data_IF_648931419426
#
_entry.id   IF_648931419426
#
_cell.length_a   1.000
_cell.length_b   1.000
_cell.length_c   1.000
_cell.angle_alpha   90.00
_cell.angle_beta   90.00
_cell.angle_gamma   90.00
#
_symmetry.space_group_name_H-M   'P 1'
#
loop_
_entity.id
_entity.type
_entity.pdbx_description
1 polymer ?
#
# COMPACT_ATOMS: atom_id res chain seq x y z
N UNK A 1 14.71 -8.39 31.74
CA UNK A 1 14.43 -9.11 30.53
C UNK A 1 14.42 -8.18 29.44
N UNK A 2 14.72 -8.39 28.32
CA UNK A 2 14.43 -7.27 27.12
C UNK A 2 13.57 -8.14 26.36
N UNK A 3 12.65 -7.58 25.95
CA UNK A 3 11.87 -8.19 25.66
C UNK A 3 11.61 -8.05 23.78
N UNK A 4 11.49 -8.88 23.20
CA UNK A 4 11.79 -9.17 21.82
C UNK A 4 10.10 -8.73 21.33
N UNK A 5 9.94 -7.50 20.75
CA UNK A 5 8.52 -7.19 20.03
C UNK A 5 8.43 -8.09 18.99
N UNK A 6 6.90 -8.21 19.00
CA UNK A 6 6.56 -8.79 17.70
C UNK A 6 5.40 -8.30 16.95
N UNK A 7 5.51 -8.38 15.78
CA UNK A 7 4.97 -7.54 14.66
C UNK A 7 4.11 -8.65 13.88
N UNK A 8 3.17 -8.14 12.84
CA UNK A 8 3.32 -8.39 11.35
C UNK A 8 2.97 -7.39 10.28
N UNK A 9 3.70 -7.82 9.15
CA UNK A 9 4.29 -6.81 8.44
C UNK A 9 3.47 -7.27 7.24
N UNK A 10 2.84 -5.98 6.35
CA UNK A 10 2.31 -6.44 5.19
C UNK A 10 0.56 -6.12 5.24
N UNK A 11 0.20 -6.30 4.10
CA UNK A 11 -1.38 -6.48 3.57
C UNK A 11 -2.36 -7.44 4.26
N UNK A 12 -2.96 -7.00 5.51
CA UNK A 12 -4.06 -8.20 6.05
C UNK A 12 -5.24 -7.98 5.45
N UNK A 13 -5.91 -8.96 5.55
CA UNK A 13 -7.66 -9.57 5.14
C UNK A 13 -8.42 -8.49 5.73
N UNK A 14 -9.22 -8.33 3.89
CA UNK A 14 -9.78 -7.16 4.07
C UNK A 14 -11.46 -7.72 3.91
N UNK A 15 -12.23 -7.35 4.87
CA UNK A 15 -13.77 -7.45 4.60
C UNK A 15 -14.02 -7.39 2.56
N UNK A 16 -14.68 -8.69 2.41
CA UNK A 16 -15.61 -8.99 0.89
C UNK A 16 -15.94 -7.33 0.41
N UNK A 17 -16.29 -6.60 1.12
CA UNK A 17 -17.04 -5.17 0.69
C UNK A 17 -15.55 -4.11 0.33
N UNK A 18 -15.02 -4.24 0.94
CA UNK A 18 -13.87 -3.64 0.97
C UNK A 18 -13.51 -3.72 -0.10
N UNK A 19 -13.06 -4.99 -0.14
CA UNK A 19 -11.91 -5.48 -1.44
C UNK A 19 -12.58 -5.00 -2.96
N UNK A 20 -14.01 -5.23 -2.61
CA UNK A 20 -15.17 -4.62 -3.70
C UNK A 20 -14.70 -3.33 -4.32
N UNK A 21 -15.32 -2.52 -3.21
CA UNK A 21 -14.76 -0.83 -3.64
C UNK A 21 -13.31 -0.86 -4.25
N UNK A 22 -12.16 -0.88 -3.41
CA UNK A 22 -10.50 -1.00 -3.85
C UNK A 22 -10.81 -1.69 -5.66
N UNK A 23 -11.07 -2.67 -5.40
CA UNK A 23 -11.61 -2.99 -7.26
C UNK A 23 -11.98 -2.38 -8.48
N UNK A 24 -13.55 -1.64 -7.72
CA UNK A 24 -13.81 -0.98 -8.46
C UNK A 24 -13.01 0.53 -8.32
N UNK A 25 -12.54 1.48 -7.17
CA UNK A 25 -11.72 2.60 -7.37
C UNK A 25 -10.46 2.11 -8.38
N UNK A 26 -9.93 0.79 -8.43
CA UNK A 26 -8.82 0.99 -8.77
C UNK A 26 -9.24 0.60 -10.74
N UNK A 27 -10.14 0.24 -10.87
CA UNK A 27 -10.84 0.59 -12.50
C UNK A 27 -11.42 1.59 -12.82
N UNK A 28 -10.96 2.66 -12.03
CA UNK A 28 -12.14 4.00 -12.22
C UNK A 28 -13.49 3.87 -12.50
N UNK A 29 -14.15 3.16 -11.64
CA UNK A 29 -15.81 2.94 -11.47
C UNK A 29 -16.03 4.15 -10.94
N UNK A 30 -17.20 4.51 -10.88
CA UNK A 30 -17.64 5.68 -9.49
C UNK A 30 -18.40 4.78 -8.55
N UNK A 31 -17.76 5.68 -7.34
CA UNK A 31 -18.20 4.80 -5.86
C UNK A 31 -18.32 5.60 -5.66
N UNK A 32 -18.98 5.13 -4.50
CA UNK A 32 -19.96 6.49 -3.25
C UNK A 32 -18.17 6.59 -2.32
N UNK A 33 -17.66 7.62 -2.54
CA UNK A 33 -16.55 7.76 -1.42
C UNK A 33 -16.34 8.28 -0.42
N UNK A 34 -17.58 8.66 0.33
CA UNK A 34 -18.31 8.69 1.66
C UNK A 34 -18.42 7.21 2.35
N UNK A 35 -19.07 5.89 1.42
CA UNK A 35 -19.17 4.91 1.90
C UNK A 35 -17.85 4.48 1.87
N UNK A 36 -16.88 4.74 1.29
CA UNK A 36 -15.83 4.05 1.01
C UNK A 36 -14.86 4.25 2.29
N UNK A 37 -14.75 5.59 2.64
CA UNK A 37 -14.36 6.39 3.54
C UNK A 37 -14.64 5.50 5.00
N UNK A 38 -15.68 5.34 5.19
CA UNK A 38 -16.47 4.39 6.17
C UNK A 38 -16.06 3.35 6.63
N UNK A 39 -16.08 2.71 5.25
CA UNK A 39 -15.24 1.12 5.51
C UNK A 39 -14.10 1.39 5.24
N UNK A 40 -13.24 2.00 5.12
CA UNK A 40 -11.55 1.95 5.44
C UNK A 40 -11.29 1.99 6.53
N UNK A 41 -12.33 3.11 7.51
CA UNK A 41 -11.78 3.18 8.71
C UNK A 41 -12.77 2.13 9.86
N UNK A 42 -13.53 1.45 9.27
CA UNK A 42 -14.24 0.27 10.19
C UNK A 42 -12.88 -0.94 9.61
N UNK A 43 -12.64 -1.24 8.84
CA UNK A 43 -11.49 -1.98 8.73
C UNK A 43 -10.37 -1.70 9.51
N UNK A 44 -9.86 -0.80 9.37
CA UNK A 44 -8.78 -0.40 9.69
C UNK A 44 -8.79 -0.08 11.99
N UNK A 45 -10.17 -0.10 12.17
CA UNK A 45 -10.27 -0.78 13.37
C UNK A 45 -10.44 -2.00 14.13
N UNK A 46 -11.00 -2.62 13.38
CA UNK A 46 -11.12 -4.08 13.19
C UNK A 46 -10.05 -4.49 13.32
N UNK A 47 -8.98 -4.36 12.10
CA UNK A 47 -7.52 -5.21 11.97
C UNK A 47 -6.36 -4.72 13.41
N UNK A 48 -6.90 -3.29 13.53
CA UNK A 48 -6.00 -3.21 14.59
C UNK A 48 -6.25 -3.77 16.13
N UNK A 49 -7.61 -3.89 16.20
CA UNK A 49 -8.00 -4.69 17.49
C UNK A 49 -7.68 -6.32 17.27
N UNK A 50 -7.96 -6.85 16.13
CA UNK A 50 -7.05 -7.94 15.77
C UNK A 50 -6.03 -8.14 16.03
N UNK A 51 -4.85 -7.56 15.85
CA UNK A 51 -3.51 -7.67 16.18
C UNK A 51 -3.44 -7.59 17.64
N UNK A 52 -4.17 -6.65 18.58
CA UNK A 52 -3.72 -6.66 19.77
C UNK A 52 -4.31 -7.52 20.16
N UNK A 53 -5.04 -8.04 20.11
CA UNK A 53 -6.10 -9.44 20.78
C UNK A 53 -5.32 -10.95 20.42
N UNK A 54 -4.45 -10.81 19.07
CA UNK A 54 -3.52 -12.00 18.80
C UNK A 54 -2.03 -11.77 19.49
N UNK A 55 -2.02 -10.60 20.55
CA UNK A 55 -0.56 -10.47 21.68
C UNK A 55 0.09 -9.50 20.62
N UNK A 56 0.20 -8.79 19.33
CA UNK A 56 0.78 -8.51 19.20
C UNK A 56 1.39 -6.83 19.79
N UNK A 57 3.06 -6.98 19.65
CA UNK A 57 3.29 -6.00 20.25
C UNK A 57 3.24 -4.35 19.72
N UNK A 58 3.70 -4.58 18.45
CA UNK A 58 3.79 -3.39 17.62
C UNK A 58 2.64 -3.83 16.39
N UNK A 59 1.75 -2.41 16.05
CA UNK A 59 0.31 -3.16 14.90
C UNK A 59 0.15 -2.47 13.91
N UNK A 60 -0.26 -2.41 12.63
CA UNK A 60 -0.50 -1.83 11.53
C UNK A 60 -1.67 -1.23 10.99
N UNK A 61 -1.98 -0.12 10.28
CA UNK A 61 -3.51 -0.01 9.77
C UNK A 61 -3.99 -1.75 8.58
N UNK A 62 -2.79 -2.55 8.53
CA UNK A 62 -3.37 -3.31 7.26
C UNK A 62 -3.04 -3.37 6.32
N UNK A 63 -2.67 -2.05 5.97
CA UNK A 63 -2.81 -1.21 4.99
C UNK A 63 -4.07 -1.58 3.84
N UNK A 64 -4.96 -1.12 4.86
CA UNK A 64 -6.74 -1.19 4.54
C UNK A 64 -7.42 -0.33 3.04
N UNK A 65 -6.58 0.96 2.99
CA UNK A 65 -6.77 1.91 2.01
C UNK A 65 -6.48 1.11 0.71
N UNK A 66 -5.23 0.23 0.44
CA UNK A 66 -4.22 0.26 -0.33
C UNK A 66 -4.75 -0.72 -1.31
N UNK A 67 -5.12 -1.06 -2.46
CA UNK A 67 -5.33 -1.85 -3.74
C UNK A 67 -3.94 -2.87 -3.43
N UNK A 68 -2.82 -1.81 -3.54
CA UNK A 68 -1.54 -3.16 -3.59
C UNK A 68 -0.47 -2.33 -2.52
N UNK A 69 0.59 -2.26 -1.88
CA UNK A 69 1.67 -2.22 -1.00
C UNK A 69 2.26 -0.79 -2.11
N UNK A 70 2.57 -1.29 -3.16
CA UNK A 70 3.59 -0.27 -4.04
C UNK A 70 2.63 0.27 -5.31
N UNK A 71 1.46 0.19 -5.55
CA UNK A 71 0.67 0.41 -6.90
C UNK A 71 -0.40 1.29 -6.57
N UNK A 72 -0.56 1.78 -5.30
CA UNK A 72 -1.74 2.43 -4.87
C UNK A 72 -0.91 4.18 -4.86
N UNK A 73 0.33 4.46 -5.12
CA UNK A 73 1.40 5.41 -5.64
C UNK A 73 0.13 5.90 -6.67
N UNK A 74 -0.23 5.46 -7.66
CA UNK A 74 -1.01 6.21 -8.97
C UNK A 74 -1.71 6.80 -8.99
N UNK A 75 -2.84 6.77 -7.47
CA UNK A 75 -3.59 7.05 -7.07
C UNK A 75 -3.54 8.65 -6.57
N UNK A 76 -2.25 8.66 -6.03
CA UNK A 76 -1.51 9.73 -5.30
C UNK A 76 -1.16 10.84 -5.98
N UNK A 77 -0.31 10.23 -6.96
CA UNK A 77 0.88 11.02 -7.80
C UNK A 77 0.02 11.06 -9.67
N UNK A 78 0.24 11.79 -10.01
CA UNK A 78 0.12 12.66 -11.57
C UNK A 78 1.80 11.50 -11.83
N UNK A 79 1.62 10.89 -13.14
CA UNK A 79 2.93 10.91 -13.84
C UNK A 79 2.65 9.54 -14.60
N UNK A 80 1.62 8.74 -14.07
CA UNK A 80 1.30 6.98 -14.14
C UNK A 80 0.28 7.31 -15.13
N UNK A 81 0.66 6.40 -16.46
CA UNK A 81 -0.48 5.96 -17.32
C UNK A 81 -0.36 5.09 -18.01
N UNK A 82 -0.98 4.20 -18.71
CA UNK A 82 -0.99 2.82 -19.85
C UNK A 82 -0.79 2.08 -18.94
N UNK A 83 -0.22 0.86 -19.53
CA UNK A 83 -0.13 -0.55 -19.14
C UNK A 83 1.40 -0.74 -19.07
N UNK A 84 1.80 -2.14 -18.07
CA UNK A 84 3.17 -2.35 -17.88
C UNK A 84 2.82 -4.17 -18.07
N UNK A 85 3.44 -5.06 -18.91
CA UNK A 85 3.58 -6.44 -18.70
C UNK A 85 4.42 -6.75 -17.35
N UNK A 86 3.39 -7.75 -16.57
CA UNK A 86 3.74 -8.45 -15.39
C UNK A 86 4.61 -9.63 -15.60
N UNK A 87 6.15 -9.26 -15.58
CA UNK A 87 7.02 -10.25 -15.97
C UNK A 87 6.62 -11.15 -14.74
N UNK A 88 6.33 -12.51 -15.13
CA UNK A 88 6.15 -13.85 -13.73
C UNK A 88 7.75 -13.56 -13.34
N UNK A 89 7.88 -13.86 -11.86
CA UNK A 89 9.13 -14.31 -11.24
C UNK A 89 9.87 -15.37 -12.11
N UNK A 90 10.91 -15.22 -12.00
CA UNK A 90 12.00 -16.11 -13.11
C UNK A 90 11.92 -17.37 -12.41
N UNK A 91 11.69 -18.05 -11.23
CA UNK A 91 11.96 -18.90 -10.17
C UNK A 91 10.69 -19.77 -10.49
N UNK A 92 9.19 -19.29 -11.12
CA UNK A 92 8.07 -20.01 -11.41
C UNK A 92 8.38 -20.61 -12.68
N UNK A 93 9.65 -20.18 -13.87
CA UNK A 93 9.86 -20.69 -14.67
C UNK A 93 9.96 -22.54 -14.69
N UNK A 94 10.92 -22.67 -13.48
CA UNK A 94 11.17 -23.73 -12.62
C UNK A 94 9.92 -24.85 -12.29
N UNK A 95 8.81 -24.20 -12.38
CA UNK A 95 7.77 -24.47 -11.54
C UNK A 95 6.50 -24.63 -12.83
N UNK A 96 6.19 -25.28 -14.04
CA UNK A 96 5.70 -25.02 -15.01
C UNK A 96 3.62 -25.01 -14.63
N UNK A 97 3.58 -26.48 -13.54
CA UNK A 97 2.51 -26.73 -12.95
C UNK A 97 1.97 -25.70 -12.07
N UNK A 98 3.13 -25.39 -10.87
CA UNK A 98 2.69 -24.10 -9.74
C UNK A 98 2.33 -22.88 -10.66
N UNK A 99 3.06 -22.40 -11.41
CA UNK A 99 2.89 -20.98 -12.46
C UNK A 99 1.33 -20.82 -12.93
N UNK A 100 0.64 -22.27 -13.46
CA UNK A 100 -0.58 -22.40 -14.16
C UNK A 100 -1.39 -22.66 -13.02
N UNK A 101 -1.63 -23.21 -11.57
CA UNK A 101 -2.08 -22.76 -10.41
C UNK A 101 -2.94 -22.11 -9.94
N UNK A 102 -1.37 -21.46 -10.05
CA UNK A 102 -1.31 -19.63 -9.25
C UNK A 102 -2.19 -18.78 -10.13
N UNK A 103 -1.92 -18.24 -11.68
CA UNK A 103 -3.08 -18.14 -12.63
C UNK A 103 -4.67 -18.34 -12.65
N UNK A 104 -4.57 -19.41 -12.56
CA UNK A 104 -5.90 -20.13 -12.38
C UNK A 104 -6.96 -19.83 -10.73
N UNK A 105 -5.70 -20.14 -9.97
CA UNK A 105 -6.27 -19.77 -8.39
C UNK A 105 -6.70 -18.06 -8.12
N UNK A 106 -6.36 -17.62 -8.80
CA UNK A 106 -7.03 -15.93 -8.94
C UNK A 106 -6.07 -15.19 -6.91
N UNK A 107 -4.79 -16.09 -7.16
CA UNK A 107 -4.33 -15.98 -6.23
C UNK A 107 -3.39 -14.42 -5.82
N UNK A 108 -3.60 -13.55 -6.59
CA UNK A 108 -3.65 -11.98 -6.26
C UNK A 108 -4.08 -11.44 -7.37
N UNK A 109 -4.92 -10.19 -6.70
CA UNK A 109 -5.95 -9.51 -7.48
C UNK A 109 -5.29 -8.81 -8.63
N UNK A 110 -6.44 -9.11 -9.49
CA UNK A 110 -5.45 -8.01 -11.09
C UNK A 110 -5.44 -6.32 -10.51
N UNK A 111 -4.90 -5.94 -10.33
CA UNK A 111 -4.74 -4.49 -10.27
C UNK A 111 -3.97 -4.32 -11.72
N UNK A 112 -4.21 -2.53 -11.83
CA UNK A 112 -3.35 -2.06 -13.01
C UNK A 112 -1.95 -1.58 -12.67
N UNK A 113 -1.20 -1.97 -13.55
CA UNK A 113 0.12 -1.21 -13.25
C UNK A 113 0.89 -0.25 -14.41
N UNK A 114 0.30 0.92 -14.21
CA UNK A 114 0.66 1.70 -15.38
C UNK A 114 2.34 2.41 -15.23
N UNK A 115 2.62 2.65 -16.28
CA UNK A 115 4.07 3.05 -16.37
C UNK A 115 4.46 4.48 -16.03
N UNK A 116 5.52 5.22 -15.86
CA UNK A 116 5.82 6.83 -15.52
C UNK A 116 5.55 7.10 -16.96
N UNK A 117 4.66 8.04 -17.23
CA UNK A 117 4.84 8.15 -18.96
C UNK A 117 4.28 9.84 -19.08
N UNK A 118 4.55 10.41 -18.05
CA UNK A 118 4.73 12.08 -17.80
C UNK A 118 5.53 12.67 -16.40
N UNK A 119 5.92 13.67 -16.38
CA UNK A 119 6.84 14.33 -15.22
C UNK A 119 5.34 14.13 -13.78
N UNK A 120 6.10 13.45 -12.42
CA UNK A 120 5.49 13.05 -10.77
C UNK A 120 5.21 14.59 -10.48
N UNK A 121 4.39 14.66 -10.38
CA UNK A 121 3.73 15.24 -9.31
C UNK A 121 2.66 15.29 -8.27
N UNK A 122 2.93 15.52 -6.81
CA UNK A 122 1.63 15.03 -5.91
C UNK A 122 0.33 15.69 -6.04
N UNK A 123 -0.72 15.26 -5.94
CA UNK A 123 -1.98 15.33 -6.93
C UNK A 123 -3.11 15.28 -5.42
N UNK A 124 -2.65 13.94 -4.48
CA UNK A 124 -3.27 14.01 -3.37
C UNK A 124 -2.80 13.90 -1.74
N UNK A 125 -2.66 14.49 -0.99
CA UNK A 125 -2.12 14.88 -0.22
C UNK A 125 -3.19 14.87 1.40
N UNK A 126 -4.39 14.21 0.93
CA UNK A 126 -5.61 14.49 1.67
C UNK A 126 -5.90 12.77 2.36
N UNK A 127 -5.45 12.17 1.16
CA UNK A 127 -5.18 10.76 1.54
C UNK A 127 -4.47 10.30 2.76
N UNK A 128 -3.65 10.33 2.67
CA UNK A 128 -2.45 10.11 3.61
C UNK A 128 -2.49 10.46 4.89
N UNK A 129 -2.98 11.63 5.18
CA UNK A 129 -3.36 12.58 6.15
C UNK A 129 -4.31 11.66 6.79
N UNK A 130 -5.49 11.05 5.92
CA UNK A 130 -6.60 10.15 6.16
C UNK A 130 -6.49 9.15 6.79
N UNK A 131 -5.22 8.35 6.02
CA UNK A 131 -4.55 7.11 6.66
C UNK A 131 -4.51 7.05 8.15
N UNK A 132 -3.28 8.04 8.43
CA UNK A 132 -2.32 8.26 9.42
C UNK A 132 -3.47 8.46 10.67
N UNK A 133 -4.87 9.20 10.27
CA UNK A 133 -6.12 9.49 11.26
C UNK A 133 -6.84 8.51 11.64
N UNK A 134 -7.08 7.67 10.66
CA UNK A 134 -7.71 6.48 10.57
C UNK A 134 -7.36 5.51 11.46
N UNK A 135 -5.84 5.32 11.20
CA UNK A 135 -5.42 4.42 12.53
C UNK A 135 -4.80 5.07 13.56
N UNK A 136 -4.34 6.44 14.33
CA UNK A 136 -4.04 6.72 15.19
C UNK A 136 -5.84 6.51 15.79
N UNK A 137 -6.65 6.93 15.70
CA UNK A 137 -7.65 6.75 16.04
C UNK A 137 -8.52 5.21 16.07
N UNK A 138 -8.11 4.40 15.59
CA UNK A 138 -7.94 2.89 16.31
C UNK A 138 -6.65 2.60 17.17
N UNK A 139 -5.80 3.21 17.05
CA UNK A 139 -4.89 2.73 18.23
C UNK A 139 -5.82 3.71 19.34
N UNK A 140 -5.95 4.93 19.64
CA UNK A 140 -6.26 5.20 21.18
C UNK A 140 -8.06 4.63 21.31
N UNK A 141 -8.66 4.09 20.44
CA UNK A 141 -9.49 3.35 21.02
C UNK A 141 -9.63 1.89 21.82
N UNK A 142 -8.16 1.68 21.28
CA UNK A 142 -7.69 0.25 22.07
C UNK A 142 -6.73 0.27 23.04
N UNK A 143 -6.49 1.72 23.11
CA UNK A 143 -5.22 2.66 24.62
C UNK A 143 -4.06 1.57 23.69
N UNK A 144 -3.77 1.79 23.07
CA UNK A 144 -2.17 1.02 21.93
C UNK A 144 -1.34 2.37 21.36
N UNK A 145 -0.05 1.81 21.83
CA UNK A 145 0.30 3.35 21.22
C UNK A 145 1.75 3.05 20.81
N UNK A 146 2.15 1.47 20.22
CA UNK A 146 3.19 0.87 19.73
C UNK A 146 2.67 0.91 18.01
N UNK A 147 3.02 1.32 17.19
CA UNK A 147 2.09 1.16 15.78
C UNK A 147 3.01 1.95 14.99
N UNK A 148 3.19 1.23 13.52
CA UNK A 148 3.77 1.67 12.10
C UNK A 148 2.67 1.22 10.92
N UNK A 149 3.36 2.48 10.16
CA UNK A 149 2.56 2.61 8.89
C UNK A 149 3.66 1.78 7.30
N UNK A 150 2.97 1.33 6.73
CA UNK A 150 3.75 0.81 5.41
C UNK A 150 4.12 1.92 4.00
N UNK A 151 4.82 2.28 3.89
CA UNK A 151 4.99 2.76 2.83
C UNK A 151 5.62 2.04 1.56
N UNK A 152 6.00 1.96 0.45
CA UNK A 152 7.16 1.77 -0.55
C UNK A 152 8.41 2.21 -0.55
N UNK A 153 9.29 2.31 -0.96
CA UNK A 153 10.86 2.62 -1.23
C UNK A 153 10.24 3.17 -2.49
N UNK A 154 11.48 4.20 -3.59
CA UNK A 154 11.76 4.53 -4.49
C UNK A 154 11.79 3.13 -5.05
N UNK A 155 12.75 2.50 -5.13
CA UNK A 155 12.94 0.94 -5.75
C UNK A 155 11.73 0.33 -5.58
N UNK A 156 10.98 -0.04 -4.67
CA UNK A 156 9.70 -0.77 -5.43
C UNK A 156 9.17 0.07 -5.97
N UNK A 157 8.68 0.81 -6.10
CA UNK A 157 8.15 1.85 -7.07
C UNK A 157 8.24 1.61 -8.02
N UNK A 158 9.88 2.09 -8.86
CA UNK A 158 10.30 1.57 -10.47
C UNK A 158 10.32 0.03 -10.58
N UNK A 159 10.01 -0.32 -9.86
CA UNK A 159 10.26 -2.03 -10.03
C UNK A 159 8.96 -2.41 -10.36
N UNK A 160 7.74 -1.84 -9.65
CA UNK A 160 6.35 -2.11 -10.68
C UNK A 160 5.75 -0.99 -10.94
N UNK A 161 5.99 0.12 -11.23
CA UNK A 161 5.84 1.26 -11.99
C UNK A 161 6.31 1.54 -13.02
N UNK A 162 7.52 0.79 -13.96
CA UNK A 162 8.14 1.33 -14.99
C UNK A 162 8.29 2.59 -15.46
N UNK A 163 9.72 3.14 -15.60
CA UNK A 163 10.02 3.99 -16.16
C UNK A 163 9.66 4.16 -17.82
N UNK A 164 9.29 5.45 -18.33
CA UNK A 164 8.61 5.36 -19.53
C UNK A 164 9.66 6.91 -19.95
N UNK A 165 9.44 8.07 -18.96
CA UNK A 165 9.55 9.47 -19.72
C UNK A 165 10.70 9.95 -19.11
N UNK A 166 11.43 9.23 -17.64
CA UNK A 166 12.72 10.19 -17.23
C UNK A 166 14.12 9.56 -17.96
N UNK A 167 14.93 10.25 -17.95
CA UNK A 167 16.17 10.06 -19.34
C UNK A 167 16.66 8.55 -18.99
N UNK A 168 16.65 7.91 -17.25
CA UNK A 168 16.84 6.95 -17.24
C UNK A 168 16.04 6.70 -15.92
N UNK A 169 16.63 5.07 -15.08
CA UNK A 169 16.39 4.73 -13.97
C UNK A 169 16.70 6.10 -12.79
N UNK A 170 17.89 6.06 -12.86
CA UNK A 170 18.69 6.89 -11.73
C UNK A 170 17.67 8.39 -11.46
N UNK A 171 17.08 9.38 -12.36
CA UNK A 171 17.07 10.57 -12.94
C UNK A 171 15.09 10.38 -11.63
N UNK A 172 14.67 8.76 -12.26
CA UNK A 172 13.24 8.70 -12.04
C UNK A 172 13.42 7.65 -10.20
N UNK A 173 14.22 7.54 -10.26
CA UNK A 173 14.23 6.95 -8.72
C UNK A 173 14.25 8.37 -7.89
N UNK A 174 15.67 9.64 -8.20
CA UNK A 174 16.02 10.83 -7.17
C UNK A 174 14.51 11.32 -7.13
N UNK A 175 13.79 11.47 -8.48
CA UNK A 175 12.20 12.14 -8.48
C UNK A 175 11.07 11.37 -7.57
N UNK A 176 11.51 9.91 -7.71
CA UNK A 176 10.65 9.07 -6.95
C UNK A 176 10.65 9.39 -5.40
N UNK A 177 12.10 9.62 -5.46
CA UNK A 177 12.47 9.85 -3.75
C UNK A 177 11.93 11.34 -3.15
N UNK A 178 11.88 12.43 -4.02
CA UNK A 178 11.68 13.76 -3.66
C UNK A 178 10.09 13.35 -3.31
N UNK A 179 9.19 12.76 -4.30
CA UNK A 179 7.78 12.64 -4.20
C UNK A 179 7.22 12.33 -2.78
N UNK A 180 8.14 10.73 -2.87
CA UNK A 180 7.93 9.90 -1.60
C UNK A 180 8.00 10.97 0.02
N UNK A 181 8.82 11.39 -0.12
CA UNK A 181 9.40 12.52 1.23
C UNK A 181 8.12 12.68 1.80
N UNK A 182 7.16 13.37 1.15
CA UNK A 182 5.91 13.98 1.67
C UNK A 182 5.25 13.18 2.75
N UNK A 183 4.77 11.97 1.84
CA UNK A 183 4.39 10.66 2.60
C UNK A 183 5.38 9.78 3.54
N UNK A 184 6.18 9.85 3.56
CA UNK A 184 6.88 9.70 4.89
C UNK A 184 7.37 10.69 6.16
N UNK A 185 7.49 12.10 5.59
CA UNK A 185 7.44 12.59 6.86
C UNK A 185 6.30 13.14 7.37
N UNK A 186 4.93 12.82 6.49
CA UNK A 186 3.56 13.36 7.59
C UNK A 186 3.52 11.68 8.46
N UNK A 187 4.16 10.76 8.10
CA UNK A 187 4.06 9.14 8.77
C UNK A 187 4.69 9.52 9.93
N UNK A 188 5.87 10.02 9.99
CA UNK A 188 6.87 10.08 11.24
C UNK A 188 6.81 11.34 12.10
N UNK A 189 6.13 12.95 11.61
CA UNK A 189 5.32 13.52 12.14
C UNK A 189 4.79 13.41 12.89
N UNK A 190 3.62 12.31 12.47
CA UNK A 190 2.18 11.75 13.33
C UNK A 190 2.68 10.98 14.80
N UNK A 191 4.35 10.58 14.67
CA UNK A 191 4.62 10.00 15.70
C UNK A 191 4.36 8.50 15.81
N UNK A 192 4.06 7.93 14.37
CA UNK A 192 4.16 6.63 13.72
C UNK A 192 5.66 6.24 13.23
N UNK A 193 5.89 4.91 13.23
CA UNK A 193 6.94 4.43 13.47
C UNK A 193 7.11 4.27 11.76
N UNK A 194 7.91 4.33 10.82
CA UNK A 194 7.49 4.20 9.14
C UNK A 194 8.38 2.72 8.82
N UNK A 195 7.79 2.09 8.34
CA UNK A 195 8.04 1.08 7.76
C UNK A 195 8.30 0.56 6.06
N UNK A 196 9.61 0.57 5.41
CA UNK A 196 10.13 0.39 4.01
C UNK A 196 10.13 -1.22 3.91
N UNK A 197 9.97 -1.78 4.65
CA UNK A 197 10.31 -3.61 4.71
C UNK A 197 9.70 -4.22 3.32
N UNK A 198 8.81 -4.21 2.50
CA UNK A 198 8.56 -4.43 1.22
C UNK A 198 9.90 -3.92 -0.07
N UNK A 199 10.64 -5.21 0.52
CA UNK A 199 11.45 -5.49 -0.52
C UNK A 199 11.29 -6.65 -1.45
#
# INVERSE_FOLDING_TARGET
MVKIKTTHVGSLPRSNELSSLLASKDNQEKIDISSFDAMVKKNVSEVVKKQINSGLDSVSDGEMSKISYATYIKDRVDGFSGESERKAPKDLDDFPSFKKKLILSGGTPTYKRPCCTSELKIKDEVSVKKDILNFKNALEENSHTDGFMNSPSPGVICNFLPNKFYKNDDEYLEKLSDIMKFEYEKITESGLYLSLIHI
#
